data_IF_859172262187
#
_entry.id   IF_859172262187
#
_cell.length_a   1.000
_cell.length_b   1.000
_cell.length_c   1.000
_cell.angle_alpha   90.00
_cell.angle_beta   90.00
_cell.angle_gamma   90.00
#
_symmetry.space_group_name_H-M   'P 1'
#
loop_
_entity.id
_entity.type
_entity.pdbx_description
1 polymer ?
#
# COMPACT_ATOMS: atom_id res chain seq x y z
N UNK A 1 -11.73 -3.23 -68.44
CA UNK A 1 -10.80 -2.85 -67.62
C UNK A 1 -10.21 -1.74 -67.27
N UNK A 2 -9.78 -0.62 -66.63
CA UNK A 2 -10.61 -0.77 -64.98
C UNK A 2 -11.59 0.39 -64.65
N UNK A 3 -12.09 -0.08 -63.53
CA UNK A 3 -12.58 0.96 -62.90
C UNK A 3 -12.29 2.00 -62.09
N UNK A 4 -12.10 3.23 -62.28
CA UNK A 4 -11.89 4.11 -61.10
C UNK A 4 -12.89 5.16 -60.74
N UNK A 5 -13.58 4.43 -59.61
CA UNK A 5 -14.49 5.23 -59.01
C UNK A 5 -14.45 5.29 -57.67
N UNK A 6 -14.15 7.01 -57.52
CA UNK A 6 -14.78 7.23 -55.91
C UNK A 6 -14.06 6.87 -54.51
N UNK A 7 -13.16 7.24 -54.26
CA UNK A 7 -13.05 7.78 -52.70
C UNK A 7 -13.39 8.17 -52.23
N UNK A 8 -14.30 7.50 -51.63
CA UNK A 8 -15.17 8.52 -50.47
C UNK A 8 -14.52 8.46 -49.34
N UNK A 9 -14.47 9.11 -48.69
CA UNK A 9 -14.49 9.92 -47.30
C UNK A 9 -14.67 8.37 -46.51
N UNK A 10 -13.90 8.56 -44.96
CA UNK A 10 -13.48 7.73 -44.31
C UNK A 10 -13.16 8.94 -43.31
N UNK A 11 -13.97 9.08 -41.64
CA UNK A 11 -13.88 10.00 -40.70
C UNK A 11 -12.36 9.56 -39.88
N UNK A 12 -11.67 10.73 -39.03
CA UNK A 12 -10.57 10.39 -38.90
C UNK A 12 -10.72 9.35 -37.44
N UNK A 13 -9.94 8.24 -37.78
CA UNK A 13 -9.41 7.37 -36.39
C UNK A 13 -9.13 8.08 -35.72
N UNK A 14 -10.04 7.87 -34.34
CA UNK A 14 -9.93 8.38 -32.83
C UNK A 14 -8.87 7.58 -32.24
N UNK A 15 -7.54 7.96 -32.28
CA UNK A 15 -6.21 6.93 -31.85
C UNK A 15 -7.05 7.28 -30.14
N UNK A 16 -7.35 6.13 -29.60
CA UNK A 16 -7.71 6.20 -28.33
C UNK A 16 -6.60 5.60 -27.87
N UNK A 17 -5.51 5.89 -27.10
CA UNK A 17 -4.11 5.63 -26.71
C UNK A 17 -5.50 4.36 -25.53
N UNK A 18 -5.14 3.23 -26.16
CA UNK A 18 -5.12 1.71 -25.06
C UNK A 18 -3.51 2.01 -23.98
N UNK A 19 -4.80 2.14 -22.57
CA UNK A 19 -3.88 2.22 -21.40
C UNK A 19 -3.31 0.46 -21.61
N UNK A 20 -2.24 0.68 -20.88
CA UNK A 20 -1.81 -0.49 -20.86
C UNK A 20 -2.53 -1.40 -19.78
N UNK A 21 -3.61 -2.69 -20.16
CA UNK A 21 -3.89 -3.84 -19.14
C UNK A 21 -2.77 -4.74 -18.52
N UNK A 22 -2.23 -4.06 -17.76
CA UNK A 22 -1.17 -4.98 -17.11
C UNK A 22 -1.99 -6.18 -16.71
N UNK A 23 -2.00 -7.12 -17.36
CA UNK A 23 -2.63 -8.62 -17.13
C UNK A 23 -1.34 -8.76 -16.15
N UNK A 24 -1.42 -8.05 -14.95
CA UNK A 24 -0.74 -8.63 -13.42
C UNK A 24 -0.94 -10.12 -13.40
N UNK A 25 -0.19 -11.33 -13.63
CA UNK A 25 0.13 -12.83 -13.34
C UNK A 25 0.25 -12.46 -11.88
N UNK A 26 -0.91 -13.67 -11.77
CA UNK A 26 -0.84 -13.44 -10.02
C UNK A 26 1.11 -13.43 -9.36
N UNK A 27 1.97 -14.49 -10.20
CA UNK A 27 3.33 -14.28 -9.78
C UNK A 27 4.18 -13.22 -10.58
N UNK A 28 3.46 -12.72 -11.33
CA UNK A 28 4.31 -10.87 -11.03
C UNK A 28 4.01 -10.09 -10.28
N UNK A 29 2.41 -10.16 -9.76
CA UNK A 29 2.08 -9.29 -8.52
C UNK A 29 3.11 -10.08 -7.33
N UNK A 30 3.28 -10.97 -7.32
CA UNK A 30 4.16 -11.98 -6.10
C UNK A 30 5.27 -11.45 -5.85
N UNK A 31 5.92 -11.34 -6.95
CA UNK A 31 7.75 -10.99 -7.11
C UNK A 31 7.76 -9.24 -6.97
N UNK A 32 6.61 -8.36 -7.67
CA UNK A 32 6.65 -7.07 -6.51
C UNK A 32 6.48 -6.84 -5.18
N UNK A 33 5.56 -7.75 -4.98
CA UNK A 33 5.39 -7.29 -3.72
C UNK A 33 6.20 -8.23 -2.62
N UNK A 34 6.86 -9.29 -2.57
CA UNK A 34 8.07 -9.85 -2.50
C UNK A 34 9.38 -8.42 -2.79
N UNK A 35 9.44 -8.18 -3.39
CA UNK A 35 10.54 -6.80 -3.89
C UNK A 35 10.01 -5.75 -2.90
N UNK A 36 8.85 -5.42 -2.92
CA UNK A 36 8.49 -3.98 -2.04
C UNK A 36 8.41 -4.48 -0.02
N UNK A 37 8.29 -5.52 -0.11
CA UNK A 37 8.03 -5.80 0.98
C UNK A 37 9.98 -6.17 1.39
N UNK A 38 10.77 -6.54 0.77
CA UNK A 38 12.10 -6.44 1.23
C UNK A 38 13.08 -5.67 1.64
N UNK A 39 12.40 -4.00 0.41
CA UNK A 39 12.67 -2.70 0.36
C UNK A 39 11.92 -2.09 1.77
N UNK A 40 10.90 -2.53 2.32
CA UNK A 40 10.40 -2.22 3.47
C UNK A 40 11.02 -2.28 4.64
N UNK A 41 11.18 -3.77 4.85
CA UNK A 41 12.09 -4.36 6.06
C UNK A 41 13.58 -3.42 5.94
N UNK A 42 14.23 -3.39 5.28
CA UNK A 42 15.34 -2.63 4.86
C UNK A 42 14.73 -0.80 5.56
N UNK A 43 13.66 -0.14 5.44
CA UNK A 43 13.67 0.73 5.67
C UNK A 43 13.10 0.92 7.15
N UNK A 44 12.28 -0.16 7.76
CA UNK A 44 12.17 -0.66 9.56
C UNK A 44 13.49 -0.36 9.81
N UNK A 45 14.25 -1.13 9.79
CA UNK A 45 15.64 -0.92 10.38
C UNK A 45 16.47 -0.04 10.53
N UNK A 46 16.34 1.24 9.84
CA UNK A 46 17.18 2.37 9.04
C UNK A 46 16.22 3.29 10.36
N UNK A 47 15.12 2.69 10.04
CA UNK A 47 14.20 3.82 11.23
C UNK A 47 13.81 3.09 12.98
N UNK A 48 14.54 2.36 12.73
CA UNK A 48 14.79 1.46 14.31
C UNK A 48 16.33 2.42 14.81
N UNK A 49 17.03 2.15 14.11
CA UNK A 49 18.19 2.68 14.24
C UNK A 49 18.32 4.37 14.44
N UNK A 50 17.45 4.72 13.58
CA UNK A 50 17.00 6.55 13.96
C UNK A 50 16.30 6.94 15.25
N UNK A 51 15.02 5.76 15.51
CA UNK A 51 14.16 6.28 16.90
C UNK A 51 15.24 5.51 17.81
N UNK A 52 16.46 4.48 18.19
CA UNK A 52 17.41 4.61 19.30
C UNK A 52 17.73 6.13 19.52
N UNK A 53 18.58 6.24 18.37
CA UNK A 53 19.18 7.79 18.63
C UNK A 53 18.54 9.22 18.41
N UNK A 54 16.89 8.89 18.28
CA UNK A 54 15.97 10.10 19.27
C UNK A 54 15.68 9.78 20.32
N UNK A 55 15.51 8.78 20.73
CA UNK A 55 15.32 8.27 22.18
C UNK A 55 16.47 8.11 23.00
N UNK A 56 17.83 7.81 22.77
CA UNK A 56 19.01 8.81 23.66
C UNK A 56 19.08 10.25 23.81
N UNK A 57 18.64 10.87 23.19
CA UNK A 57 18.38 12.53 22.83
C UNK A 57 17.21 12.47 23.82
N UNK A 58 16.05 11.94 23.52
CA UNK A 58 14.85 11.98 24.92
C UNK A 58 14.97 11.96 26.05
N UNK A 59 15.92 11.06 26.68
CA UNK A 59 16.03 10.35 27.90
C UNK A 59 16.95 11.49 28.92
N UNK A 60 16.95 12.46 27.74
CA UNK A 60 17.91 14.18 29.01
C UNK A 60 16.40 15.18 29.48
N UNK A 61 15.33 14.44 29.16
CA UNK A 61 14.34 14.81 30.59
C UNK A 61 13.43 15.81 29.97
N UNK A 62 12.35 15.85 29.12
CA UNK A 62 11.19 16.47 28.74
C UNK A 62 10.31 16.80 30.03
N UNK A 63 9.57 17.97 30.23
CA UNK A 63 8.42 18.13 30.60
C UNK A 63 7.07 17.16 30.16
N UNK A 64 6.64 16.72 31.29
CA UNK A 64 5.16 15.50 30.94
C UNK A 64 4.28 15.65 32.18
N UNK A 65 2.93 16.81 31.69
CA UNK A 65 2.01 17.02 32.52
C UNK A 65 1.07 15.66 32.76
N UNK A 66 0.29 15.94 33.77
CA UNK A 66 -0.92 14.18 33.79
C UNK A 66 -1.84 14.65 33.34
N UNK A 67 -1.85 15.29 32.53
CA UNK A 67 -3.23 15.40 31.52
C UNK A 67 -3.03 14.76 30.35
N UNK A 68 -1.60 14.75 30.03
CA UNK A 68 -1.29 14.66 28.33
C UNK A 68 -1.28 13.04 28.86
N UNK A 69 -0.39 12.48 29.85
CA UNK A 69 -0.39 10.92 30.33
C UNK A 69 -1.94 10.15 30.16
N UNK A 70 -3.08 10.97 30.82
CA UNK A 70 -4.63 10.39 30.71
C UNK A 70 -5.11 10.56 29.31
N UNK A 71 -5.08 11.08 28.05
CA UNK A 71 -5.11 11.77 27.09
C UNK A 71 -4.23 10.57 26.54
N UNK A 72 -3.15 10.35 26.21
CA UNK A 72 -2.32 9.35 25.57
C UNK A 72 -3.00 7.94 26.21
N UNK A 73 -2.97 7.74 27.19
CA UNK A 73 -4.00 6.26 27.67
C UNK A 73 -4.76 5.82 27.17
N UNK A 74 -5.80 6.98 27.01
CA UNK A 74 -7.13 7.30 26.66
C UNK A 74 -7.10 6.93 25.10
N UNK A 75 -6.43 7.55 23.95
CA UNK A 75 -5.85 7.10 22.52
C UNK A 75 -5.22 6.00 22.19
N UNK A 76 -4.34 5.73 23.28
CA UNK A 76 -4.14 4.41 22.90
C UNK A 76 -5.10 2.95 23.63
N UNK A 77 -5.69 3.25 24.43
CA UNK A 77 -7.17 2.41 24.30
C UNK A 77 -7.73 2.25 22.79
N UNK A 78 -8.13 3.52 22.92
CA UNK A 78 -9.05 3.55 21.43
C UNK A 78 -8.28 2.87 20.16
N UNK A 79 -6.95 3.49 19.99
CA UNK A 79 -6.04 2.70 18.73
C UNK A 79 -5.78 1.38 19.33
N UNK A 80 -5.41 0.41 20.13
CA UNK A 80 -5.51 -0.75 20.28
C UNK A 80 -6.81 -1.25 19.49
N UNK A 81 -7.99 -1.10 20.04
CA UNK A 81 -9.18 -1.72 19.46
C UNK A 81 -9.53 -1.67 18.06
N UNK A 82 -9.12 -0.07 17.60
CA UNK A 82 -9.25 -0.31 16.10
C UNK A 82 -8.29 -1.40 15.43
N UNK A 83 -6.78 -1.25 16.07
CA UNK A 83 -6.07 -2.30 15.30
C UNK A 83 -6.10 -3.72 15.19
N UNK A 84 -7.28 -4.31 16.53
CA UNK A 84 -7.70 -5.50 16.27
C UNK A 84 -8.88 -5.68 15.77
N UNK A 85 -9.51 -4.48 15.28
CA UNK A 85 -10.66 -4.91 14.11
C UNK A 85 -9.75 -4.76 12.62
N UNK A 86 -8.85 -4.17 12.51
CA UNK A 86 -7.79 -4.07 11.54
C UNK A 86 -7.31 -5.46 11.19
N UNK A 87 -6.93 -5.89 12.38
CA UNK A 87 -6.13 -7.79 12.21
C UNK A 87 -6.77 -8.46 11.50
N UNK A 88 -8.64 -8.80 12.65
CA UNK A 88 -9.12 -9.38 12.33
C UNK A 88 -9.59 -9.58 10.45
N UNK A 89 -9.80 -8.42 9.99
CA UNK A 89 -10.23 -7.87 8.48
C UNK A 89 -9.02 -8.29 7.51
N UNK A 90 -7.54 -8.46 8.35
CA UNK A 90 -6.91 -8.33 7.63
C UNK A 90 -6.50 -10.32 7.12
N UNK A 91 -6.84 -10.98 8.69
CA UNK A 91 -6.67 -12.47 8.44
C UNK A 91 -8.08 -12.92 7.65
N UNK A 92 -9.45 -12.24 7.69
CA UNK A 92 -10.22 -12.64 6.65
C UNK A 92 -9.97 -12.82 5.33
N UNK A 93 -9.06 -11.32 4.64
CA UNK A 93 -8.57 -11.18 3.68
C UNK A 93 -7.97 -12.30 3.12
N UNK A 94 -7.01 -12.40 3.99
CA UNK A 94 -5.98 -13.93 3.73
C UNK A 94 -6.51 -14.78 3.54
N UNK A 95 -7.68 -15.32 4.12
CA UNK A 95 -8.65 -16.45 3.83
C UNK A 95 -9.14 -16.43 2.98
N UNK A 96 -9.86 -15.24 2.30
CA UNK A 96 -10.59 -15.47 1.01
C UNK A 96 -9.66 -15.22 -0.34
N UNK A 97 -7.93 -14.82 0.08
CA UNK A 97 -7.29 -15.33 -1.25
C UNK A 97 -6.69 -16.91 -1.61
N UNK A 98 -6.88 -17.01 0.13
CA UNK A 98 -6.72 -18.94 -0.07
C UNK A 98 -7.79 -19.66 -0.42
N UNK A 99 -9.38 -19.14 -0.58
CA UNK A 99 -9.96 -20.00 -0.90
C UNK A 99 -10.51 -19.77 -2.80
N UNK A 100 -9.93 -18.17 -3.15
CA UNK A 100 -9.89 -17.77 -4.58
C UNK A 100 -9.16 -18.75 -5.50
N UNK A 101 -8.16 -19.53 -4.57
CA UNK A 101 -7.07 -20.23 -5.12
C UNK A 101 -6.94 -21.43 -5.43
N UNK A 102 -7.68 -22.15 -5.02
CA UNK A 102 -7.73 -23.77 -4.95
C UNK A 102 -9.03 -24.00 -6.33
#
# INVERSE_FOLDING_TARGET
MPINAVSIMAPPAITQPTKPTLHTTPEVAQQNFAASLKDAIAKVNDQQITSDKMTSKLINGGNVELHDVMIASQKASVTLNATIEVRNKVIEAYQEIMRMSV
#
